data_IF_540737977756
#
_entry.id   IF_540737977756
#
_cell.length_a   1.000
_cell.length_b   1.000
_cell.length_c   1.000
_cell.angle_alpha   90.00
_cell.angle_beta   90.00
_cell.angle_gamma   90.00
#
_symmetry.space_group_name_H-M   'P 1'
#
loop_
_entity.id
_entity.type
_entity.pdbx_description
1 polymer ?
#
# COMPACT_ATOMS: atom_id res chain seq x y z
N UNK A 1 -20.05 17.73 26.16
CA UNK A 1 -19.42 16.86 25.65
C UNK A 1 -17.48 16.87 25.37
N UNK A 2 -16.91 16.57 25.86
CA UNK A 2 -15.12 16.62 25.49
C UNK A 2 -15.10 15.72 24.71
N UNK A 3 -14.70 16.41 23.36
CA UNK A 3 -14.04 15.87 21.76
C UNK A 3 -12.88 15.64 22.48
N UNK A 4 -12.19 14.23 23.09
CA UNK A 4 -11.39 14.01 23.08
C UNK A 4 -10.20 13.19 21.84
N UNK A 5 -9.92 13.68 21.05
CA UNK A 5 -9.65 13.43 19.33
C UNK A 5 -8.84 11.93 19.63
N UNK A 6 -8.62 11.43 18.48
CA UNK A 6 -8.00 9.91 18.28
C UNK A 6 -6.80 10.07 18.25
N UNK A 7 -6.08 9.67 19.25
CA UNK A 7 -4.62 9.58 19.02
C UNK A 7 -4.03 8.55 18.36
N UNK A 8 -3.37 8.62 17.03
CA UNK A 8 -2.80 7.27 16.47
C UNK A 8 -2.07 6.56 17.61
N UNK A 9 -2.27 5.47 18.04
CA UNK A 9 -1.45 4.65 18.39
C UNK A 9 -0.99 3.17 17.51
N UNK A 10 0.49 2.97 16.93
CA UNK A 10 1.03 1.63 16.47
C UNK A 10 -0.39 0.59 16.91
N UNK A 11 -0.52 0.61 18.14
CA UNK A 11 -1.39 -0.88 18.67
C UNK A 11 -0.70 -2.14 18.69
N UNK A 12 -1.60 -3.11 17.84
CA UNK A 12 -1.31 -4.40 17.94
C UNK A 12 0.34 -4.51 16.86
N UNK A 13 -0.15 -3.74 15.48
CA UNK A 13 1.11 -3.69 14.61
C UNK A 13 2.55 -3.48 15.37
N UNK A 14 2.95 -3.11 16.26
CA UNK A 14 4.30 -2.88 17.09
C UNK A 14 4.54 -4.68 17.34
N UNK A 15 3.31 -5.67 17.30
CA UNK A 15 3.92 -6.86 17.72
C UNK A 15 4.11 -7.62 16.48
N UNK A 16 4.10 -7.28 15.37
CA UNK A 16 4.29 -8.02 13.93
C UNK A 16 5.31 -7.99 13.74
N UNK A 17 6.90 -7.93 14.18
CA UNK A 17 7.73 -7.39 13.64
C UNK A 17 8.01 -6.76 12.89
N UNK A 18 7.18 -5.83 12.23
CA UNK A 18 8.05 -5.16 11.35
C UNK A 18 9.06 -4.03 11.52
N UNK A 19 9.46 -3.87 10.48
CA UNK A 19 10.53 -2.52 10.62
C UNK A 19 9.84 -1.88 10.99
N UNK A 20 9.92 -0.55 11.94
CA UNK A 20 9.02 0.50 12.88
C UNK A 20 10.38 1.50 12.32
N UNK A 21 10.44 2.22 11.74
CA UNK A 21 11.15 3.95 12.19
C UNK A 21 10.05 5.02 12.49
N UNK A 22 10.55 5.70 13.83
CA UNK A 22 9.69 6.50 14.52
C UNK A 22 8.21 6.75 13.97
N UNK A 23 7.86 5.78 14.09
CA UNK A 23 6.26 4.98 14.58
C UNK A 23 5.39 4.67 12.87
N UNK A 24 6.97 4.70 11.81
CA UNK A 24 5.91 4.69 10.83
C UNK A 24 6.97 2.57 10.06
N UNK A 25 6.15 2.50 8.96
CA UNK A 25 6.89 0.74 9.00
C UNK A 25 7.61 1.24 7.77
N UNK A 26 8.91 0.63 7.30
CA UNK A 26 9.50 0.87 6.86
C UNK A 26 8.98 -0.27 5.54
N UNK A 27 9.55 0.42 4.24
CA UNK A 27 8.91 -0.44 3.10
C UNK A 27 10.27 -0.24 2.30
N UNK A 28 10.53 -1.01 1.10
CA UNK A 28 11.24 -0.69 -0.22
C UNK A 28 10.00 0.26 -0.77
N UNK A 29 11.02 1.11 -1.66
CA UNK A 29 10.10 1.90 -2.54
C UNK A 29 9.95 1.33 -3.85
N UNK A 30 10.57 0.49 -4.61
CA UNK A 30 9.97 -0.65 -5.70
C UNK A 30 8.91 -1.23 -5.72
N UNK A 31 8.42 -1.41 -4.57
CA UNK A 31 6.86 -2.38 -4.25
C UNK A 31 6.20 -2.21 -3.12
N UNK A 32 6.42 -1.04 -2.42
CA UNK A 32 5.96 -1.26 -1.11
C UNK A 32 5.87 -2.47 0.13
N UNK A 33 6.87 -3.03 -0.14
CA UNK A 33 6.63 -4.42 0.71
C UNK A 33 7.51 -4.23 1.90
N UNK A 34 7.08 -4.60 3.07
CA UNK A 34 7.51 -4.68 4.00
C UNK A 34 8.50 -5.68 4.39
N UNK A 35 9.40 -5.59 5.68
CA UNK A 35 10.80 -6.98 5.95
C UNK A 35 9.84 -8.43 5.72
N UNK A 36 8.29 -8.46 5.98
CA UNK A 36 7.45 -9.74 5.87
C UNK A 36 7.31 -9.53 4.33
N UNK A 37 7.71 -11.18 4.21
CA UNK A 37 6.87 -11.13 2.50
C UNK A 37 5.29 -11.50 2.61
N UNK A 38 5.03 -11.08 1.18
CA UNK A 38 3.39 -10.33 1.45
C UNK A 38 2.92 -9.91 2.04
N UNK A 39 3.32 -8.63 3.13
CA UNK A 39 2.62 -7.51 3.74
C UNK A 39 3.40 -6.32 3.25
N UNK A 40 2.80 -5.05 3.45
CA UNK A 40 2.86 -4.28 2.24
C UNK A 40 2.42 -2.89 3.20
N UNK A 41 2.90 -1.98 2.75
CA UNK A 41 2.17 -0.67 3.71
C UNK A 41 2.70 0.56 2.87
N UNK A 42 1.23 1.11 2.88
CA UNK A 42 1.13 2.25 1.94
C UNK A 42 0.81 3.61 2.57
N UNK A 43 0.42 4.71 2.13
CA UNK A 43 0.34 6.20 2.82
C UNK A 43 0.62 6.51 3.93
N UNK A 44 -0.03 7.22 4.83
CA UNK A 44 0.90 7.59 6.26
C UNK A 44 1.56 6.96 7.21
N UNK A 45 1.38 5.50 6.96
CA UNK A 45 1.63 4.21 8.23
C UNK A 45 2.85 4.12 7.87
N UNK A 46 3.28 4.39 6.39
CA UNK A 46 5.04 4.25 5.81
C UNK A 46 6.20 5.22 5.65
N UNK A 47 7.42 4.59 5.78
CA UNK A 47 8.23 5.44 5.62
C UNK A 47 9.31 4.91 4.67
N UNK A 48 10.25 6.18 4.30
CA UNK A 48 10.81 6.02 2.95
C UNK A 48 11.79 7.40 2.79
N UNK A 49 12.86 7.32 2.36
CA UNK A 49 13.76 8.34 1.77
C UNK A 49 12.76 9.56 1.25
N UNK A 50 12.76 11.07 1.82
CA UNK A 50 12.18 11.60 0.53
C UNK A 50 10.42 11.38 0.66
N UNK A 51 9.78 10.79 1.26
CA UNK A 51 8.66 10.58 1.78
C UNK A 51 7.86 11.76 1.76
N UNK A 52 6.96 11.95 1.50
CA UNK A 52 5.82 13.36 1.79
C UNK A 52 4.43 12.79 2.09
N UNK A 53 3.59 13.34 3.02
CA UNK A 53 2.77 13.04 3.82
C UNK A 53 1.36 13.71 3.09
N UNK A 54 0.91 12.89 1.62
CA UNK A 54 0.18 13.26 0.72
C UNK A 54 -0.90 12.13 0.08
N UNK A 55 -1.92 12.97 0.24
CA UNK A 55 -3.02 11.83 -0.44
C UNK A 55 -3.01 11.18 -1.73
N UNK A 56 -2.03 11.65 -2.53
CA UNK A 56 -1.91 11.88 -3.83
C UNK A 56 -0.25 10.68 -4.24
N UNK A 57 0.33 10.76 -2.89
CA UNK A 57 1.39 9.42 -2.65
C UNK A 57 1.03 8.43 -2.47
N UNK A 58 -0.33 8.01 -1.29
CA UNK A 58 -0.96 7.30 -0.60
C UNK A 58 -1.70 6.32 -2.48
N UNK A 59 -2.18 7.37 -3.16
CA UNK A 59 -2.49 6.54 -4.46
C UNK A 59 -1.27 6.09 -5.41
N UNK A 60 -0.57 6.65 -5.60
CA UNK A 60 1.05 6.43 -6.08
C UNK A 60 1.44 4.92 -5.42
N UNK A 61 1.86 4.69 -4.24
CA UNK A 61 2.05 3.88 -3.54
C UNK A 61 1.60 2.78 -3.46
N UNK A 62 0.07 2.42 -3.30
CA UNK A 62 -1.56 1.68 -3.92
C UNK A 62 -1.54 1.28 -5.02
N UNK A 63 -0.77 1.93 -5.55
CA UNK A 63 -1.09 1.37 -7.07
C UNK A 63 0.51 0.63 -7.71
N UNK A 64 1.83 0.83 -7.14
CA UNK A 64 2.66 0.08 -7.28
C UNK A 64 2.65 -1.23 -6.05
N UNK A 65 2.27 -1.46 -5.11
CA UNK A 65 1.85 -2.45 -4.21
C UNK A 65 0.86 -3.63 -5.01
N UNK A 66 -0.30 -2.73 -5.33
CA UNK A 66 -1.42 -3.96 -6.14
C UNK A 66 -0.39 -4.43 -7.25
N UNK A 67 0.09 -4.02 -8.13
CA UNK A 67 0.80 -4.70 -9.43
C UNK A 67 2.09 -5.89 -8.56
N UNK A 68 2.77 -5.72 -7.16
CA UNK A 68 3.15 -6.82 -6.83
C UNK A 68 2.44 -7.71 -6.09
N UNK A 69 1.17 -7.26 -5.39
CA UNK A 69 0.37 -8.34 -4.67
C UNK A 69 -0.41 -9.22 -5.96
N UNK A 70 -0.70 -8.66 -6.88
CA UNK A 70 -1.32 -9.47 -8.03
C UNK A 70 -0.33 -10.71 -8.43
N UNK A 71 0.76 -10.09 -8.66
CA UNK A 71 2.08 -10.96 -8.99
C UNK A 71 2.27 -12.13 -8.54
N UNK A 72 2.41 -11.80 -6.92
CA UNK A 72 2.44 -12.75 -5.84
C UNK A 72 1.37 -13.82 -5.96
N UNK A 73 0.28 -13.65 -5.82
CA UNK A 73 -1.19 -13.90 -5.99
C UNK A 73 -1.42 -14.98 -7.45
N UNK A 74 -1.15 -14.28 -8.45
CA UNK A 74 -1.06 -14.95 -9.53
C UNK A 74 0.15 -15.14 -10.13
N UNK A 75 1.04 -16.32 -10.14
CA UNK A 75 2.17 -16.37 -10.29
C UNK A 75 2.34 -16.76 -11.89
N UNK A 76 1.42 -17.31 -12.29
CA UNK A 76 1.17 -17.80 -13.59
C UNK A 76 -0.05 -17.40 -14.35
N UNK A 77 -0.02 -15.25 -14.03
CA UNK A 77 -0.95 -15.03 -14.85
C UNK A 77 -0.11 -13.54 -15.16
N UNK A 78 0.25 -13.41 -16.28
CA UNK A 78 0.80 -11.91 -17.02
C UNK A 78 -0.39 -10.85 -16.76
N UNK A 79 -0.19 -9.67 -16.25
CA UNK A 79 -0.69 -8.63 -15.84
C UNK A 79 -0.40 -7.94 -16.95
N UNK A 80 -1.78 -8.11 -17.15
CA UNK A 80 -2.01 -6.55 -18.50
C UNK A 80 -2.91 -5.62 -17.94
N UNK A 81 -1.91 -4.55 -17.76
CA UNK A 81 -2.48 -3.26 -17.03
C UNK A 81 -2.95 -2.69 -18.69
N UNK A 82 -4.44 -2.33 -18.15
CA UNK A 82 -5.43 -2.10 -19.29
C UNK A 82 -5.80 -0.61 -18.38
N UNK A 83 -5.40 0.38 -19.47
CA UNK A 83 -5.98 1.91 -19.55
C UNK A 83 -7.28 1.83 -19.33
N UNK A 84 -7.95 2.84 -18.22
CA UNK A 84 -9.29 2.92 -17.75
C UNK A 84 -10.25 3.67 -19.08
N UNK A 85 -9.35 4.47 -19.97
CA UNK A 85 -9.87 5.00 -20.93
C UNK A 85 -10.20 4.04 -22.20
N UNK A 86 -9.61 2.56 -22.23
CA UNK A 86 -9.73 1.97 -23.28
C UNK A 86 -10.38 0.61 -22.51
N UNK A 87 -10.93 0.30 -21.80
CA UNK A 87 -11.19 -0.65 -20.78
C UNK A 87 -12.71 -0.73 -20.68
N UNK A 88 -13.32 -1.00 -21.42
CA UNK A 88 -14.90 -1.06 -20.97
C UNK A 88 -15.38 -1.63 -19.94
N UNK A 89 -16.41 -0.97 -19.54
CA UNK A 89 -16.68 -1.72 -18.27
C UNK A 89 -16.91 -3.64 -17.73
N UNK A 90 -16.45 -3.83 -17.12
CA UNK A 90 -16.54 -5.55 -17.31
C UNK A 90 -17.98 -5.80 -16.56
N UNK A 91 -18.86 -6.83 -18.02
CA UNK A 91 -20.16 -7.02 -18.11
C UNK A 91 -21.03 -6.21 -19.11
N UNK A 92 -20.70 -5.55 -19.85
CA UNK A 92 -21.64 -5.02 -20.98
C UNK A 92 -21.34 -5.64 -22.54
N UNK A 93 -21.65 -6.95 -22.60
CA UNK A 93 -21.99 -7.72 -23.55
C UNK A 93 -23.87 -7.75 -23.58
N UNK A 94 -23.96 -6.90 -24.67
CA UNK A 94 -25.52 -6.71 -25.02
C UNK A 94 -25.35 -8.79 -25.87
#
# INVERSE_FOLDING_TARGET
>A
VPLFGVSPKLGPLGEWNLNISKNAIEVDTFDYSTNIPGVYAVGDINTYPGKLKLILCGFHEATLMVQSAYKRIYPNKNLVLKYTTVSGKPGMNS
#
